data_IF_442649573165
#
_entry.id   IF_442649573165
#
_cell.length_a   1.000
_cell.length_b   1.000
_cell.length_c   1.000
_cell.angle_alpha   90.00
_cell.angle_beta   90.00
_cell.angle_gamma   90.00
#
_symmetry.space_group_name_H-M   'P 1'
#
loop_
_entity.id
_entity.type
_entity.pdbx_description
1 polymer ?
#
# COMPACT_ATOMS: atom_id res chain seq x y z
N UNK A 1 24.60 29.41 21.34
CA UNK A 1 25.15 27.84 21.01
C UNK A 1 23.43 27.49 20.74
N UNK A 2 23.25 26.74 19.37
CA UNK A 2 22.08 26.76 18.80
C UNK A 2 21.92 25.20 19.50
N UNK A 3 20.59 24.71 20.15
CA UNK A 3 19.91 24.16 20.25
C UNK A 3 19.34 23.15 19.19
N UNK A 4 19.78 21.98 18.59
CA UNK A 4 19.42 21.67 17.42
C UNK A 4 18.37 20.81 18.22
N UNK A 5 16.56 20.93 18.25
CA UNK A 5 15.97 20.21 18.46
C UNK A 5 16.10 18.58 17.42
N UNK A 6 16.27 17.79 18.01
CA UNK A 6 15.75 16.19 17.28
C UNK A 6 14.47 16.29 17.02
N UNK A 7 14.59 16.78 16.14
CA UNK A 7 13.17 16.25 15.42
C UNK A 7 12.92 14.78 15.60
N UNK A 8 12.17 14.28 16.14
CA UNK A 8 12.05 12.69 16.27
C UNK A 8 10.86 12.12 15.54
N UNK A 9 11.37 11.20 14.19
CA UNK A 9 10.93 10.80 13.36
C UNK A 9 9.43 10.13 14.08
N UNK A 10 8.30 9.98 13.79
CA UNK A 10 7.09 9.11 14.49
C UNK A 10 7.87 7.74 13.94
N UNK A 11 6.77 7.02 14.89
CA UNK A 11 6.95 5.55 14.80
C UNK A 11 6.12 4.73 13.27
N UNK A 12 6.59 4.36 12.36
CA UNK A 12 5.88 3.43 11.30
C UNK A 12 4.39 3.41 11.25
N UNK A 13 4.19 2.68 12.70
CA UNK A 13 2.74 2.65 13.19
C UNK A 13 2.01 3.82 12.89
N UNK A 14 2.65 5.04 13.82
CA UNK A 14 1.86 6.45 13.93
C UNK A 14 1.63 7.02 12.69
N UNK A 15 3.01 6.79 11.59
CA UNK A 15 2.67 7.49 10.29
C UNK A 15 1.71 7.09 9.79
N UNK A 16 1.16 5.37 9.71
CA UNK A 16 0.13 4.71 9.51
C UNK A 16 -0.99 5.33 9.79
N UNK A 17 -1.21 5.67 10.94
CA UNK A 17 -2.18 6.52 11.54
C UNK A 17 -2.57 8.01 11.06
N UNK A 18 -1.55 8.52 11.14
CA UNK A 18 -1.69 9.67 10.45
C UNK A 18 -1.88 9.86 8.61
N UNK A 19 -1.44 8.96 7.92
CA UNK A 19 -2.19 8.83 6.38
C UNK A 19 -3.35 8.34 6.47
N UNK A 20 -3.85 7.54 7.40
CA UNK A 20 -5.31 6.95 7.35
C UNK A 20 -6.00 7.76 7.66
N UNK A 21 -5.74 8.46 8.50
CA UNK A 21 -6.66 10.16 8.88
C UNK A 21 -7.03 10.55 7.54
N UNK A 22 -5.85 11.10 6.72
CA UNK A 22 -6.25 11.98 6.21
C UNK A 22 -6.64 11.55 4.38
N UNK A 23 -6.65 10.25 4.45
CA UNK A 23 -7.06 9.07 3.39
C UNK A 23 -8.97 9.59 3.85
N UNK A 24 -9.20 8.85 5.18
CA UNK A 24 -10.80 8.90 5.54
C UNK A 24 -11.05 10.22 5.25
N UNK A 25 -10.55 11.20 4.82
CA UNK A 25 -11.21 12.72 4.56
C UNK A 25 -11.29 13.09 3.05
N UNK A 26 -10.19 12.02 2.35
CA UNK A 26 -10.60 12.70 0.44
C UNK A 26 -10.99 11.40 0.01
N UNK A 27 -11.44 10.19 0.75
CA UNK A 27 -11.72 8.96 -0.36
C UNK A 27 -12.98 8.85 0.54
N UNK A 28 -13.52 7.84 -0.17
CA UNK A 28 -15.16 7.39 0.14
C UNK A 28 -14.86 6.78 1.02
N UNK A 29 -15.78 5.98 2.46
CA UNK A 29 -15.87 4.68 3.09
C UNK A 29 -15.19 3.46 2.35
N UNK A 30 -15.84 2.97 1.21
CA UNK A 30 -14.89 1.88 0.91
C UNK A 30 -13.61 2.18 0.39
N UNK A 31 -13.14 3.07 -0.55
CA UNK A 31 -11.77 3.31 -0.33
C UNK A 31 -10.88 3.39 0.85
N UNK A 32 -11.21 4.06 1.98
CA UNK A 32 -10.51 4.49 3.27
C UNK A 32 -10.42 3.03 4.01
N UNK A 33 -11.79 2.18 3.80
CA UNK A 33 -11.75 1.00 4.30
C UNK A 33 -10.80 -0.02 4.32
N UNK A 34 -10.64 0.00 2.61
CA UNK A 34 -9.69 -0.73 1.51
C UNK A 34 -8.45 -0.63 2.38
N UNK A 35 -7.85 1.05 2.44
CA UNK A 35 -6.95 1.49 2.47
C UNK A 35 -6.16 1.07 3.80
N UNK A 36 -7.61 1.08 4.64
CA UNK A 36 -6.77 0.56 6.88
C UNK A 36 -6.27 -0.67 6.57
N UNK A 37 -7.52 -2.00 5.87
CA UNK A 37 -6.84 -2.99 5.38
C UNK A 37 -5.73 -3.38 5.14
N UNK A 38 -5.11 -2.78 4.22
CA UNK A 38 -4.10 -2.95 3.26
C UNK A 38 -2.99 -2.49 4.08
N UNK A 39 -2.86 -1.61 5.11
CA UNK A 39 -2.19 -1.03 6.14
C UNK A 39 -1.78 -1.68 7.18
N UNK A 40 -3.03 -2.28 7.81
CA UNK A 40 -2.85 -2.96 8.77
C UNK A 40 -2.55 -4.44 8.32
N UNK A 41 -2.80 -5.16 7.22
CA UNK A 41 -2.19 -6.26 7.14
C UNK A 41 -0.86 -6.21 6.42
N UNK A 42 -0.26 -4.93 6.36
CA UNK A 42 0.92 -4.51 6.27
C UNK A 42 2.14 -4.46 7.19
N UNK A 43 1.73 -4.00 8.33
CA UNK A 43 1.95 -3.81 9.52
C UNK A 43 2.07 -5.47 9.95
N UNK A 44 0.91 -6.05 9.96
CA UNK A 44 1.15 -7.56 10.48
C UNK A 44 2.34 -8.61 9.57
N UNK A 45 2.28 -8.39 8.51
CA UNK A 45 3.30 -8.75 7.54
C UNK A 45 4.41 -8.72 8.00
N UNK A 46 4.92 -7.20 7.97
CA UNK A 46 6.27 -6.64 8.49
C UNK A 46 6.72 -7.33 10.03
N UNK A 47 5.77 -7.34 10.64
CA UNK A 47 5.97 -8.11 12.17
C UNK A 47 6.51 -9.62 11.86
N UNK A 48 5.10 -10.33 11.27
CA UNK A 48 5.67 -11.67 10.99
C UNK A 48 6.85 -12.21 10.14
N UNK A 49 6.71 -11.67 9.18
CA UNK A 49 7.63 -11.78 8.07
C UNK A 49 8.83 -11.16 7.76
N UNK A 50 8.62 -10.47 8.44
CA UNK A 50 10.26 -9.49 8.43
C UNK A 50 11.03 -9.19 9.86
N UNK A 51 10.49 -9.73 10.95
CA UNK A 51 10.61 -9.47 11.97
C UNK A 51 10.76 -7.84 12.62
N UNK A 52 9.87 -6.85 11.59
CA UNK A 52 10.17 -5.64 12.20
C UNK A 52 9.15 -4.84 13.13
N UNK A 53 8.86 -4.58 13.96
CA UNK A 53 7.82 -3.94 14.84
C UNK A 53 7.81 -2.37 14.73
N UNK A 54 6.59 -2.48 13.88
CA UNK A 54 6.42 -0.83 13.62
C UNK A 54 5.93 0.06 14.74
N UNK A 55 5.91 -0.32 15.77
CA UNK A 55 5.54 0.23 16.90
C UNK A 55 6.93 1.00 17.58
N UNK A 56 7.91 0.49 16.91
CA UNK A 56 8.84 0.83 17.94
C UNK A 56 10.36 1.31 16.29
N UNK A 57 10.16 1.16 15.30
CA UNK A 57 10.67 1.64 14.48
C UNK A 57 10.23 2.92 13.51
N UNK A 58 10.77 4.05 13.59
CA UNK A 58 10.92 4.92 13.30
C UNK A 58 10.17 4.86 12.06
N UNK A 59 9.63 5.63 11.15
CA UNK A 59 9.45 5.79 9.74
C UNK A 59 10.37 6.14 9.12
N UNK A 60 11.47 6.94 9.46
CA UNK A 60 12.52 7.46 8.93
C UNK A 60 13.34 6.12 8.48
N UNK A 61 13.14 4.91 9.24
CA UNK A 61 13.92 3.76 8.93
C UNK A 61 13.05 2.49 7.86
N UNK A 62 12.26 3.32 7.12
CA UNK A 62 11.33 2.63 5.81
C UNK A 62 12.14 2.79 4.47
N UNK A 63 11.90 1.20 4.78
CA UNK A 63 12.76 0.87 3.12
C UNK A 63 11.89 0.53 2.22
N UNK A 64 12.22 0.76 0.57
CA UNK A 64 11.62 0.15 -0.06
C UNK A 64 11.65 -1.30 -0.60
N UNK A 65 12.72 -1.79 -0.20
CA UNK A 65 12.69 -3.23 -0.27
C UNK A 65 11.40 -3.69 0.82
N UNK A 66 10.89 -3.47 1.43
CA UNK A 66 9.69 -3.68 2.25
C UNK A 66 8.53 -3.69 1.69
N UNK A 67 7.83 -3.05 1.10
CA UNK A 67 7.52 -2.58 -0.09
C UNK A 67 7.41 -3.65 -1.00
N UNK A 68 8.27 -3.95 -1.45
CA UNK A 68 8.56 -5.10 -2.32
C UNK A 68 8.13 -6.57 -2.13
N UNK A 69 8.51 -6.72 -0.89
CA UNK A 69 8.53 -8.11 -0.18
C UNK A 69 7.06 -8.00 0.42
N UNK A 70 6.15 -7.21 0.45
CA UNK A 70 4.74 -6.94 0.68
C UNK A 70 4.11 -7.43 -0.48
N UNK A 71 4.58 -6.27 -1.57
CA UNK A 71 4.27 -6.94 -3.52
C UNK A 71 4.40 -8.22 -3.75
N UNK A 72 5.60 -8.94 -3.62
CA UNK A 72 5.45 -10.55 -3.57
C UNK A 72 4.20 -11.30 -2.63
N UNK A 73 4.32 -10.88 -1.45
CA UNK A 73 3.75 -11.37 -0.32
C UNK A 73 1.74 -11.56 -0.87
N UNK A 74 1.51 -10.50 -1.41
CA UNK A 74 0.12 -10.40 -2.34
C UNK A 74 0.05 -10.82 -3.36
N UNK A 75 1.19 -11.48 -4.48
CA UNK A 75 1.12 -11.97 -5.27
C UNK A 75 0.88 -13.57 -5.03
N UNK A 76 1.75 -14.06 -4.06
CA UNK A 76 1.61 -15.45 -3.26
C UNK A 76 0.39 -15.66 -2.80
N UNK A 77 -0.41 -14.65 -2.44
CA UNK A 77 -1.48 -15.10 -1.53
C UNK A 77 -2.80 -14.53 -1.59
N UNK A 78 -2.54 -13.60 -2.60
CA UNK A 78 -4.10 -13.22 -2.71
C UNK A 78 -4.31 -12.99 -3.96
N UNK A 79 -5.90 -12.70 -4.40
CA UNK A 79 -6.36 -12.88 -6.11
C UNK A 79 -5.37 -11.10 -6.99
N UNK A 80 -5.79 -11.45 -8.04
CA UNK A 80 -5.04 -9.86 -8.34
C UNK A 80 -5.74 -8.41 -8.45
N UNK A 81 -6.52 -8.75 -8.42
CA UNK A 81 -7.74 -7.53 -7.78
C UNK A 81 -7.07 -7.29 -5.97
N UNK A 82 -7.13 -7.75 -5.17
CA UNK A 82 -6.37 -7.11 -3.33
C UNK A 82 -4.87 -6.88 -3.88
N UNK A 83 -4.02 -7.46 -4.60
CA UNK A 83 -3.04 -7.28 -4.83
C UNK A 83 -3.17 -5.80 -5.23
N UNK A 84 -3.20 -5.44 -6.60
CA UNK A 84 -3.95 -3.95 -6.75
C UNK A 84 -4.27 -3.34 -6.25
N UNK A 85 -5.48 -3.73 -5.77
CA UNK A 85 -5.89 -2.56 -4.29
C UNK A 85 -5.00 -2.23 -3.00
N UNK A 86 -3.62 -3.24 -2.30
CA UNK A 86 -3.71 -2.81 -1.82
C UNK A 86 -2.15 -2.23 -2.02
N UNK A 87 -1.28 -2.68 -3.01
CA UNK A 87 -0.73 -2.21 -3.75
C UNK A 87 -0.34 -0.91 -3.92
N UNK A 88 -1.80 -0.59 -4.30
CA UNK A 88 -1.86 0.96 -4.56
C UNK A 88 -2.05 1.50 -3.15
N UNK A 89 -2.45 1.30 -1.94
CA UNK A 89 -2.40 1.55 -0.98
C UNK A 89 -0.48 1.44 0.09
N UNK A 90 -0.22 0.52 -0.29
CA UNK A 90 0.90 0.87 0.12
C UNK A 90 1.86 1.61 -0.89
N UNK A 91 1.51 1.86 -2.09
CA UNK A 91 2.24 3.32 -3.05
C UNK A 91 2.30 4.38 -2.27
N UNK A 92 0.82 5.01 -1.66
CA UNK A 92 0.11 5.52 -1.69
C UNK A 92 0.97 6.23 -0.38
N UNK A 93 1.24 5.59 0.58
CA UNK A 93 1.48 5.54 1.94
C UNK A 93 3.06 5.89 1.81
N UNK A 94 3.90 5.20 0.76
CA UNK A 94 5.62 5.65 0.71
C UNK A 94 5.44 6.88 0.27
N UNK A 95 4.65 7.15 -1.07
CA UNK A 95 4.41 8.68 -1.17
C UNK A 95 4.29 9.59 -0.63
N UNK A 96 3.08 9.35 0.77
CA UNK A 96 3.13 10.16 1.69
C UNK A 96 4.29 10.06 2.54
N UNK A 97 5.55 8.81 2.87
CA UNK A 97 6.34 9.09 3.88
C UNK A 97 7.44 10.08 3.50
N UNK A 98 7.05 9.86 1.73
CA UNK A 98 8.07 11.07 1.03
C UNK A 98 7.99 12.43 1.04
N UNK A 99 6.91 12.89 0.38
CA UNK A 99 6.10 13.79 0.97
C UNK A 99 5.79 14.92 1.80
N UNK A 100 6.00 14.24 3.03
CA UNK A 100 6.09 14.90 4.43
C UNK A 100 7.40 14.54 5.28
N UNK A 101 8.59 14.48 4.43
CA UNK A 101 9.60 13.93 4.61
C UNK A 101 10.07 13.21 5.66
N UNK A 102 9.57 12.11 6.21
CA UNK A 102 9.25 11.27 7.31
C UNK A 102 10.02 9.85 7.04
N UNK A 103 10.45 10.12 5.54
CA UNK A 103 11.54 8.84 4.90
C UNK A 103 12.78 9.20 3.70
N UNK A 104 13.55 8.91 3.62
CA UNK A 104 14.24 9.31 2.60
C UNK A 104 14.36 7.91 1.71
N UNK A 105 13.30 8.18 0.96
CA UNK A 105 12.75 7.17 -0.07
C UNK A 105 12.51 7.72 -1.04
N UNK A 106 12.84 7.01 -2.43
CA UNK A 106 12.02 7.59 -3.37
C UNK A 106 10.79 6.70 -3.88
N UNK A 107 9.83 7.43 -3.82
CA UNK A 107 8.41 6.76 -4.39
C UNK A 107 8.04 6.83 -5.76
N UNK A 108 8.86 7.52 -6.56
CA UNK A 108 8.59 7.29 -7.98
C UNK A 108 9.73 5.89 -8.60
N UNK A 109 10.59 6.00 -7.53
CA UNK A 109 11.40 4.49 -8.41
C UNK A 109 10.54 2.97 -7.90
N UNK A 110 9.83 3.43 -6.67
CA UNK A 110 8.99 2.06 -5.81
C UNK A 110 8.02 2.05 -6.68
N UNK A 111 6.81 3.29 -7.10
CA UNK A 111 6.16 3.14 -8.24
C UNK A 111 6.70 2.39 -9.65
N UNK A 112 7.79 2.56 -10.02
CA UNK A 112 8.32 1.88 -11.26
C UNK A 112 8.30 0.59 -11.81
N UNK A 113 9.03 0.05 -10.36
CA UNK A 113 9.06 -0.75 -9.72
C UNK A 113 7.80 -2.03 -9.64
N UNK A 114 6.53 -1.22 -8.79
CA UNK A 114 5.10 -1.93 -8.64
C UNK A 114 4.70 -1.98 -10.11
N UNK A 115 4.59 -0.80 -10.92
CA UNK A 115 3.84 -1.18 -12.65
C UNK A 115 4.66 -2.12 -12.91
N UNK A 116 5.91 -2.76 -13.34
CA UNK A 116 6.73 -3.67 -13.84
C UNK A 116 6.61 -5.14 -13.88
N UNK A 117 5.80 -5.31 -12.05
CA UNK A 117 5.97 -6.50 -11.61
C UNK A 117 4.79 -6.85 -11.25
N UNK A 118 4.05 -6.09 -11.01
CA UNK A 118 2.06 -6.28 -10.69
C UNK A 118 1.94 -7.56 -11.74
N UNK A 119 0.98 -8.21 -10.90
CA UNK A 119 0.00 -9.29 -11.90
C UNK A 119 -0.47 -8.64 -12.99
N UNK A 120 -0.78 -8.83 -14.33
CA UNK A 120 -1.83 -8.74 -15.23
C UNK A 120 -3.41 -8.91 -14.49
N UNK A 121 -4.18 -8.41 -14.60
CA UNK A 121 -5.89 -8.42 -14.54
C UNK A 121 -6.38 -8.66 -15.71
N UNK A 122 -6.54 -9.87 -16.07
CA UNK A 122 -7.57 -10.52 -16.87
C UNK A 122 -8.84 -9.74 -16.71
N UNK A 123 -9.34 -9.46 -18.02
CA UNK A 123 -10.56 -8.99 -17.99
C UNK A 123 -11.02 -9.97 -18.90
N UNK A 124 -11.59 -11.42 -18.57
CA UNK A 124 -12.48 -11.98 -19.34
C UNK A 124 -14.04 -11.37 -19.17
N UNK A 125 -14.23 -10.80 -20.62
CA UNK A 125 -15.51 -10.91 -20.79
C UNK A 125 -16.15 -11.63 -20.81
N UNK A 126 -17.55 -12.12 -20.09
CA UNK A 126 -18.06 -13.21 -20.19
C UNK A 126 -18.68 -12.86 -22.57
N UNK A 127 -18.30 -14.04 -22.82
CA UNK A 127 -18.91 -13.37 -24.15
C UNK A 127 -20.62 -14.08 -23.73
N UNK A 128 -21.78 -13.53 -23.88
CA UNK A 128 -22.74 -13.96 -23.66
C UNK A 128 -23.40 -14.80 -24.83
N UNK A 129 -23.94 -16.42 -24.19
CA UNK A 129 -24.10 -17.42 -25.17
C UNK A 129 -25.15 -16.85 -26.30
N UNK A 130 -25.22 -17.38 -27.04
CA UNK A 130 -25.50 -16.65 -28.61
C UNK A 130 -26.98 -17.27 -28.62
N UNK A 131 -27.98 -17.92 -27.73
CA UNK A 131 -28.96 -18.35 -27.22
C UNK A 131 -29.73 -17.39 -26.66
N UNK A 132 -29.09 -16.80 -25.84
CA UNK A 132 -29.86 -15.17 -24.90
C UNK A 132 -29.95 -14.12 -25.69
N UNK A 133 -28.94 -13.99 -26.82
CA UNK A 133 -29.41 -12.65 -28.17
C UNK A 133 -30.07 -13.19 -28.94
N UNK A 134 -30.64 -14.13 -28.99
CA UNK A 134 -32.20 -14.68 -30.10
C UNK A 134 -33.41 -14.45 -29.25
N UNK A 135 -33.27 -14.68 -28.08
CA UNK A 135 -34.38 -13.79 -27.05
C UNK A 135 -34.76 -12.67 -26.62
N UNK A 136 -33.57 -11.52 -27.32
CA UNK A 136 -34.39 -10.09 -27.00
C UNK A 136 -34.72 -9.87 -28.30
N UNK A 137 -34.69 -10.62 -29.62
CA UNK A 137 -35.17 -9.60 -31.25
C UNK A 137 -36.54 -10.35 -31.57
#
# INVERSE_FOLDING_TARGET
MSSTSAITSPTLDRAIEGYLSGIRQKHSPQTSAAFNQALHLFERFLHQNLTIQPARTPASAARAGWAKEFLRYLQENHSVETEHLYSRAILNFYQYLEDEELAPISAETLREHFTTTRRRKEHTIPTPPLEAIEQIL
#
